data_IF_974111325375
#
_entry.id   IF_974111325375
#
_cell.length_a   1.000
_cell.length_b   1.000
_cell.length_c   1.000
_cell.angle_alpha   90.00
_cell.angle_beta   90.00
_cell.angle_gamma   90.00
#
_symmetry.space_group_name_H-M   'P 1'
#
loop_
_entity.id
_entity.type
_entity.pdbx_description
1 polymer ?
#
# COMPACT_ATOMS: atom_id res chain seq x y z
N UNK A 1 -65.32 11.79 -28.97
CA UNK A 1 -64.31 11.79 -28.37
C UNK A 1 -63.92 10.95 -27.94
N UNK A 2 -62.91 10.29 -27.88
CA UNK A 2 -62.15 9.03 -28.05
C UNK A 2 -61.83 8.78 -26.56
N UNK A 3 -61.91 8.19 -25.34
CA UNK A 3 -61.35 7.63 -24.09
C UNK A 3 -60.08 6.70 -24.23
N UNK A 4 -59.26 7.42 -24.31
CA UNK A 4 -57.81 6.80 -24.48
C UNK A 4 -57.52 6.53 -22.84
N UNK A 5 -58.23 5.20 -22.68
CA UNK A 5 -57.72 4.76 -21.36
C UNK A 5 -55.98 4.54 -21.00
N UNK A 6 -55.25 5.34 -20.69
CA UNK A 6 -54.10 4.92 -20.85
C UNK A 6 -53.93 3.61 -19.64
N UNK A 7 -52.94 2.59 -19.51
CA UNK A 7 -53.16 1.69 -18.83
C UNK A 7 -52.29 1.54 -17.28
N UNK A 8 -53.83 1.86 -16.32
CA UNK A 8 -52.89 1.87 -15.60
C UNK A 8 -52.27 0.72 -14.78
N UNK A 9 -50.91 1.18 -14.48
CA UNK A 9 -50.50 0.41 -13.73
C UNK A 9 -50.52 -0.35 -12.47
N UNK A 10 -50.22 -1.40 -12.55
CA UNK A 10 -51.09 -2.83 -11.58
C UNK A 10 -50.00 -2.56 -10.40
N UNK A 11 -50.67 -3.20 -9.30
CA UNK A 11 -50.12 -2.94 -8.02
C UNK A 11 -49.01 -3.59 -8.48
N UNK A 12 -48.74 -4.95 -9.00
CA UNK A 12 -48.11 -6.36 -8.92
C UNK A 12 -47.30 -5.50 -9.89
N UNK A 13 -47.19 -5.19 -11.02
CA UNK A 13 -46.18 -4.57 -12.03
C UNK A 13 -45.17 -3.70 -11.16
N UNK A 14 -46.04 -2.95 -9.95
CA UNK A 14 -44.71 -2.05 -9.14
C UNK A 14 -44.15 -2.56 -8.15
N UNK A 15 -44.78 -4.16 -7.72
CA UNK A 15 -43.99 -5.06 -6.44
C UNK A 15 -42.58 -5.73 -7.36
N UNK A 16 -43.08 -5.79 -8.45
CA UNK A 16 -41.97 -6.46 -9.53
C UNK A 16 -40.69 -5.32 -9.93
N UNK A 17 -41.07 -4.29 -10.23
CA UNK A 17 -39.89 -3.05 -10.54
C UNK A 17 -39.85 -2.48 -9.12
N UNK A 18 -40.09 -2.86 -8.27
CA UNK A 18 -39.15 -2.23 -6.88
C UNK A 18 -38.15 -3.50 -6.33
N UNK A 19 -38.37 -4.78 -6.77
CA UNK A 19 -37.90 -5.94 -6.75
C UNK A 19 -36.75 -5.92 -7.10
N UNK A 20 -36.92 -5.33 -8.58
CA UNK A 20 -35.71 -5.38 -9.88
C UNK A 20 -34.69 -4.26 -9.35
N UNK A 21 -35.28 -2.84 -8.69
CA UNK A 21 -35.30 -1.80 -8.99
C UNK A 21 -33.63 -2.02 -7.27
N UNK A 22 -34.54 -2.66 -6.42
CA UNK A 22 -33.59 -2.98 -5.30
C UNK A 22 -32.65 -3.63 -5.44
N UNK A 23 -33.20 -5.27 -6.61
CA UNK A 23 -31.75 -5.53 -7.13
C UNK A 23 -30.54 -5.00 -7.30
N UNK A 24 -30.79 -4.00 -8.46
CA UNK A 24 -30.34 -3.45 -9.32
C UNK A 24 -29.48 -2.36 -7.70
N UNK A 25 -29.87 -1.67 -7.31
CA UNK A 25 -29.21 -1.28 -6.30
C UNK A 25 -28.01 -1.65 -5.23
N UNK A 26 -28.85 -3.10 -4.92
CA UNK A 26 -27.73 -3.67 -4.29
C UNK A 26 -26.66 -4.47 -4.87
N UNK A 27 -26.86 -4.72 -6.17
CA UNK A 27 -25.60 -4.90 -7.03
C UNK A 27 -24.90 -3.61 -7.33
N UNK A 28 -25.07 -2.66 -7.31
CA UNK A 28 -24.27 -1.36 -7.65
C UNK A 28 -23.65 -1.46 -6.35
N UNK A 29 -24.36 -1.64 -5.56
CA UNK A 29 -23.33 -1.09 -3.87
C UNK A 29 -22.06 -2.17 -4.00
N UNK A 30 -22.48 -3.49 -4.49
CA UNK A 30 -21.34 -4.56 -4.11
C UNK A 30 -20.38 -4.29 -5.48
N UNK A 31 -20.66 -3.44 -6.41
CA UNK A 31 -19.39 -3.47 -7.61
C UNK A 31 -18.48 -1.90 -7.78
N UNK A 32 -19.12 -1.09 -6.51
CA UNK A 32 -18.71 0.66 -6.14
C UNK A 32 -17.27 0.03 -5.78
N UNK A 33 -17.31 -0.52 -4.81
CA UNK A 33 -15.84 -0.85 -4.01
C UNK A 33 -15.02 -1.61 -5.63
N UNK A 34 -15.06 -2.11 -6.78
CA UNK A 34 -14.57 -2.67 -7.97
C UNK A 34 -14.10 -1.24 -8.57
N UNK A 35 -14.82 -0.36 -9.20
CA UNK A 35 -14.41 0.99 -8.99
C UNK A 35 -13.87 2.10 -8.62
N UNK A 36 -13.44 1.85 -7.13
CA UNK A 36 -12.49 2.38 -6.36
C UNK A 36 -11.00 2.69 -7.10
N UNK A 37 -10.79 3.55 -8.04
CA UNK A 37 -9.72 3.93 -7.99
C UNK A 37 -8.89 4.54 -6.81
N UNK A 38 -8.05 3.22 -7.17
CA UNK A 38 -6.74 3.55 -5.99
C UNK A 38 -5.93 4.80 -6.39
N UNK A 39 -6.16 6.24 -5.87
CA UNK A 39 -5.11 6.80 -5.86
C UNK A 39 -4.22 6.44 -5.44
N UNK A 40 -3.15 6.11 -5.82
CA UNK A 40 -1.75 5.67 -4.99
C UNK A 40 -1.18 6.90 -4.04
N UNK A 41 -1.03 6.92 -3.10
CA UNK A 41 -0.54 7.75 -1.69
C UNK A 41 0.28 8.28 -2.48
N UNK A 42 0.23 9.77 -1.98
CA UNK A 42 1.82 10.81 -2.09
C UNK A 42 3.01 9.95 -1.87
N UNK A 43 4.04 10.00 -2.59
CA UNK A 43 5.49 9.36 -2.15
C UNK A 43 5.98 9.41 -0.97
N UNK A 44 5.28 10.65 -0.06
CA UNK A 44 5.87 11.28 1.79
C UNK A 44 4.95 10.05 2.25
N UNK A 45 3.83 10.03 1.69
CA UNK A 45 2.19 9.27 2.78
C UNK A 45 2.75 7.65 2.59
N UNK A 46 3.17 6.99 1.50
CA UNK A 46 3.67 5.84 1.44
C UNK A 46 4.70 5.59 2.18
N UNK A 47 5.92 6.57 1.78
CA UNK A 47 7.26 5.90 2.82
C UNK A 47 6.87 6.49 3.92
N UNK A 48 6.53 7.12 4.81
CA UNK A 48 6.02 7.26 5.86
C UNK A 48 4.99 5.89 6.87
N UNK A 49 4.23 5.49 5.81
CA UNK A 49 3.14 3.87 6.28
C UNK A 49 4.47 3.02 5.66
N UNK A 50 5.31 3.21 5.27
CA UNK A 50 6.69 1.65 5.30
C UNK A 50 7.25 1.85 6.19
N UNK A 51 7.75 2.92 6.51
CA UNK A 51 8.45 3.12 7.56
C UNK A 51 7.69 2.94 9.08
N UNK A 52 6.23 3.03 9.18
CA UNK A 52 5.35 2.85 10.47
C UNK A 52 5.36 1.01 10.53
N UNK A 53 5.18 0.35 9.30
CA UNK A 53 5.05 -1.26 8.87
C UNK A 53 6.62 -1.29 9.39
N UNK A 54 7.54 -1.36 8.79
CA UNK A 54 8.60 -1.79 9.33
C UNK A 54 9.13 -1.23 11.15
N UNK A 55 8.61 -0.18 11.63
CA UNK A 55 8.88 -0.34 13.12
C UNK A 55 8.11 -0.74 14.13
N UNK A 56 6.82 -1.62 13.05
CA UNK A 56 5.59 -1.92 14.10
C UNK A 56 5.77 -3.62 13.86
N UNK A 57 6.52 -3.86 12.99
CA UNK A 57 7.35 -5.20 12.85
C UNK A 57 8.76 -5.69 13.37
N UNK A 58 9.04 -4.71 14.33
CA UNK A 58 10.18 -4.64 15.22
C UNK A 58 11.83 -5.54 14.74
N UNK A 59 12.05 -4.65 13.64
CA UNK A 59 13.06 -5.03 12.79
C UNK A 59 14.35 -4.32 13.65
N UNK A 60 15.26 -5.00 13.50
CA UNK A 60 16.68 -4.57 14.13
C UNK A 60 17.41 -4.22 12.80
N UNK A 61 18.13 -3.06 12.95
CA UNK A 61 19.39 -2.70 11.80
C UNK A 61 20.41 -3.23 12.03
N UNK A 62 20.60 -4.19 11.13
CA UNK A 62 21.94 -5.02 11.17
C UNK A 62 23.14 -4.30 10.20
N UNK A 63 22.96 -3.08 9.54
CA UNK A 63 23.65 -2.89 8.05
C UNK A 63 22.80 -1.79 7.45
N UNK A 64 23.75 -0.74 6.87
CA UNK A 64 23.63 0.14 5.82
C UNK A 64 24.18 -0.13 4.71
N UNK A 65 24.27 -0.01 3.32
CA UNK A 65 24.05 0.15 2.34
C UNK A 65 24.03 1.46 1.68
N UNK A 66 24.86 2.35 0.51
CA UNK A 66 24.03 3.62 0.02
C UNK A 66 22.85 3.23 -0.83
N UNK A 67 21.99 2.39 -1.07
CA UNK A 67 21.10 2.01 -1.61
C UNK A 67 20.44 0.42 -1.45
N UNK A 68 21.19 0.22 0.02
CA UNK A 68 20.06 -1.18 0.53
C UNK A 68 20.51 -0.84 2.33
N UNK A 69 19.13 -0.94 2.83
CA UNK A 69 19.05 -1.45 4.29
C UNK A 69 18.61 -2.80 4.51
N UNK A 70 20.12 -3.18 5.50
CA UNK A 70 20.04 -4.63 5.92
C UNK A 70 19.38 -5.08 7.33
N UNK A 71 18.50 -5.76 7.56
CA UNK A 71 17.76 -6.09 8.85
C UNK A 71 17.49 -7.11 9.32
N UNK A 72 17.33 -7.29 10.29
CA UNK A 72 16.94 -8.71 11.09
C UNK A 72 15.50 -8.64 11.47
N UNK A 73 14.87 -9.61 11.06
CA UNK A 73 13.35 -10.08 11.95
C UNK A 73 13.86 -10.22 13.41
N UNK A 74 12.40 -10.60 14.15
CA UNK A 74 12.58 -10.56 15.55
C UNK A 74 12.72 -12.68 15.35
N UNK A 75 12.20 -12.87 14.15
CA UNK A 75 12.69 -14.66 14.17
C UNK A 75 14.21 -15.04 14.00
N UNK A 76 14.86 -13.65 14.21
CA UNK A 76 16.52 -13.54 13.59
C UNK A 76 16.50 -13.67 11.79
N UNK A 77 15.90 -13.61 10.93
CA UNK A 77 15.74 -13.71 9.86
C UNK A 77 16.71 -12.52 9.16
N UNK A 78 17.50 -12.80 8.42
CA UNK A 78 18.06 -11.68 7.24
C UNK A 78 16.80 -11.01 6.27
N UNK A 79 16.98 -9.84 6.26
CA UNK A 79 15.92 -8.95 5.73
C UNK A 79 16.32 -8.24 5.11
N UNK A 80 16.20 -7.38 3.52
CA UNK A 80 16.91 -6.27 2.43
C UNK A 80 15.69 -5.59 2.61
N UNK A 81 15.67 -4.67 2.40
CA UNK A 81 15.14 -3.62 1.87
C UNK A 81 15.45 -2.96 0.91
N UNK A 82 15.09 -2.48 -0.37
CA UNK A 82 15.71 -2.17 -1.83
C UNK A 82 14.80 -2.08 -2.75
N UNK A 83 15.52 -1.93 -4.23
CA UNK A 83 14.70 -1.31 -4.93
C UNK A 83 14.70 -2.24 -5.74
N UNK A 84 13.80 -3.18 -6.36
CA UNK A 84 13.74 -4.32 -7.15
C UNK A 84 12.67 -3.72 -8.59
N UNK A 85 12.77 -4.06 -9.61
CA UNK A 85 11.75 -3.83 -10.65
C UNK A 85 11.22 -2.86 -9.97
N UNK A 86 12.01 -1.25 -10.22
CA UNK A 86 11.42 -0.35 -9.25
C UNK A 86 10.02 -0.09 -8.47
N UNK A 87 10.29 -1.41 -7.39
CA UNK A 87 9.47 -1.42 -6.34
C UNK A 87 10.68 -1.25 -5.34
N UNK A 88 9.86 -0.41 -4.12
CA UNK A 88 10.69 -0.79 -3.08
C UNK A 88 10.08 -1.76 -1.93
N UNK A 89 11.19 -2.77 -1.28
CA UNK A 89 10.57 -3.94 -1.11
C UNK A 89 11.46 -4.72 0.13
N UNK A 90 10.74 -5.39 0.62
CA UNK A 90 11.71 -6.32 1.93
C UNK A 90 11.85 -7.35 1.86
N UNK A 91 13.00 -7.98 1.25
CA UNK A 91 13.69 -9.60 0.35
C UNK A 91 14.04 -10.14 1.74
N UNK A 92 13.44 -11.37 2.21
CA UNK A 92 13.93 -11.77 3.16
C UNK A 92 14.01 -13.35 2.74
N UNK A 93 15.50 -13.62 3.22
CA UNK A 93 15.67 -15.27 2.99
C UNK A 93 14.41 -16.31 3.50
N UNK A 94 14.30 -16.90 2.48
CA UNK A 94 13.14 -18.11 2.75
C UNK A 94 11.91 -17.20 3.65
N UNK A 95 11.93 -15.61 3.46
CA UNK A 95 10.56 -15.74 3.93
C UNK A 95 9.23 -14.90 3.17
N UNK A 96 9.73 -14.81 1.82
CA UNK A 96 9.21 -14.32 0.78
C UNK A 96 9.51 -12.56 0.22
N UNK A 97 8.65 -11.70 -0.13
CA UNK A 97 9.06 -10.68 -0.77
C UNK A 97 7.84 -9.40 -0.19
N UNK A 98 7.80 -8.50 0.57
CA UNK A 98 6.74 -7.72 0.72
C UNK A 98 6.93 -6.21 -0.09
N UNK A 99 6.29 -5.85 -0.42
CA UNK A 99 6.55 -4.74 -1.57
C UNK A 99 5.60 -3.06 -0.97
N UNK A 100 6.57 -2.32 -1.04
CA UNK A 100 5.34 -1.14 0.14
C UNK A 100 5.44 -0.23 -0.85
N UNK A 101 6.36 0.22 -1.71
CA UNK A 101 5.88 1.34 -2.87
C UNK A 101 6.29 0.95 -4.40
N UNK A 102 5.45 1.49 -4.59
CA UNK A 102 5.40 1.20 -6.50
C UNK A 102 5.87 2.30 -6.72
N UNK A 103 6.64 2.20 -8.39
CA UNK A 103 6.97 3.57 -9.11
C UNK A 103 8.38 4.46 -8.82
N UNK A 104 9.14 3.44 -8.00
CA UNK A 104 10.07 3.97 -7.54
C UNK A 104 11.19 4.27 -8.28
N UNK A 105 12.31 4.97 -8.67
CA UNK A 105 13.35 5.23 -8.97
C UNK A 105 14.86 5.08 -8.61
N UNK A 106 14.92 5.68 -7.44
CA UNK A 106 16.05 4.96 -6.44
C UNK A 106 15.62 5.45 -5.00
N UNK A 107 16.33 4.92 -4.36
CA UNK A 107 16.44 4.55 -3.17
C UNK A 107 18.07 5.16 -2.24
N UNK A 108 18.18 5.99 -1.57
CA UNK A 108 19.27 5.80 -0.81
C UNK A 108 19.05 6.19 1.12
N UNK A 109 20.30 5.88 1.18
CA UNK A 109 20.14 5.20 3.02
C UNK A 109 21.25 6.15 3.28
N UNK A 110 21.17 7.24 4.17
CA UNK A 110 22.23 7.64 5.09
C UNK A 110 22.37 7.08 6.52
N UNK A 111 23.39 6.66 6.85
CA UNK A 111 23.01 6.36 8.45
C UNK A 111 23.99 7.07 9.34
N UNK A 112 23.13 7.80 10.56
CA UNK A 112 23.91 8.92 11.33
C UNK A 112 24.28 8.12 12.56
N UNK A 113 24.27 6.57 13.00
CA UNK A 113 24.33 6.26 14.12
C UNK A 113 23.32 6.10 15.23
N UNK A 114 22.40 7.21 15.35
CA UNK A 114 21.66 6.98 16.16
C UNK A 114 19.86 7.06 15.29
N UNK A 115 19.92 6.82 14.01
CA UNK A 115 19.00 7.20 13.58
C UNK A 115 19.43 6.30 11.88
N UNK A 116 19.03 6.31 10.92
CA UNK A 116 18.73 6.17 9.80
C UNK A 116 18.16 6.80 8.85
N UNK A 117 18.50 8.13 7.87
CA UNK A 117 17.65 8.84 6.89
C UNK A 117 17.19 7.98 5.51
N UNK A 118 16.09 8.16 5.05
CA UNK A 118 15.79 7.18 3.77
C UNK A 118 15.06 8.18 2.78
N UNK A 119 15.50 8.23 1.89
CA UNK A 119 15.42 9.02 0.90
C UNK A 119 15.38 8.38 -0.35
N UNK A 120 13.70 8.53 -0.84
CA UNK A 120 13.25 7.59 -2.14
C UNK A 120 12.88 9.10 -3.23
N UNK A 121 13.37 8.64 -4.56
CA UNK A 121 12.79 9.17 -5.31
C UNK A 121 11.87 8.72 -6.29
N UNK A 122 10.40 8.79 -7.08
CA UNK A 122 9.94 8.67 -7.56
C UNK A 122 9.70 8.85 -9.39
N UNK A 123 8.53 8.71 -9.47
CA UNK A 123 8.17 9.03 -11.21
C UNK A 123 8.09 10.60 -10.87
N UNK A 124 7.76 11.48 -12.03
CA UNK A 124 7.68 13.00 -11.84
C UNK A 124 8.55 13.76 -10.74
N UNK A 125 9.63 13.62 -10.51
CA UNK A 125 10.78 14.53 -9.74
C UNK A 125 10.01 14.10 -8.54
N UNK A 126 8.82 13.31 -7.67
CA UNK A 126 8.81 13.39 -6.33
C UNK A 126 10.18 12.91 -5.66
N UNK A 127 10.26 13.49 -4.50
CA UNK A 127 11.40 13.10 -3.53
C UNK A 127 10.57 13.17 -2.25
N UNK A 128 10.73 12.25 -1.61
CA UNK A 128 10.25 11.39 -0.19
C UNK A 128 11.65 11.47 0.57
N UNK A 129 11.42 12.34 2.01
CA UNK A 129 12.58 11.84 3.02
C UNK A 129 11.86 12.14 4.18
N UNK A 130 12.47 10.79 4.74
CA UNK A 130 12.04 10.20 6.53
C UNK A 130 13.20 9.52 7.13
N UNK A 131 12.88 9.66 8.22
CA UNK A 131 14.24 8.97 9.42
C UNK A 131 13.61 7.91 9.91
N UNK A 132 13.98 6.73 9.69
CA UNK A 132 13.54 5.43 10.52
C UNK A 132 14.66 5.62 11.77
N UNK A 133 13.96 4.91 12.86
CA UNK A 133 14.81 4.38 14.22
C UNK A 133 14.36 3.08 14.37
N UNK A 134 15.68 2.84 14.66
CA UNK A 134 15.43 0.91 14.63
C UNK A 134 16.73 1.13 15.64
N UNK A 135 16.36 -0.24 16.57
CA UNK A 135 17.08 -1.08 17.68
C UNK A 135 18.29 -1.37 16.37
N UNK A 136 19.98 -0.99 17.13
CA UNK A 136 20.79 -2.12 16.40
C UNK A 136 20.82 -3.48 16.98
N UNK A 137 21.05 -4.17 15.82
CA UNK A 137 21.33 -5.85 16.35
C UNK A 137 22.70 -5.40 16.55
N UNK A 138 23.13 -6.53 17.96
CA UNK A 138 24.07 -6.51 18.88
C UNK A 138 25.01 -7.27 17.57
N UNK A 139 26.07 -7.63 17.07
CA UNK A 139 27.08 -8.01 16.81
C UNK A 139 27.69 -8.86 17.49
N UNK A 140 27.12 -10.17 17.33
CA UNK A 140 27.34 -11.13 18.09
C UNK A 140 28.79 -11.47 16.61
N UNK A 141 30.10 -11.51 17.89
CA UNK A 141 31.18 -12.07 17.71
C UNK A 141 31.18 -13.57 17.27
#
# INVERSE_FOLDING_TARGET
>A
MINRKLPAFTILETLIALGVTGLLFVTIQLLLPCFRVSHEPPLDMALRAAIYQITTQKYALKGTLPHELQLVSHDGKKMTLSIVKNRLQLSGEGAGQVIFISEVTAFHVKDYAAYVQLELSGQQHQQATEVLYLPRAQMGD
#
